data_IF_596742483180
#
_entry.id   IF_596742483180
#
_cell.length_a   1.000
_cell.length_b   1.000
_cell.length_c   1.000
_cell.angle_alpha   90.00
_cell.angle_beta   90.00
_cell.angle_gamma   90.00
#
_symmetry.space_group_name_H-M   'P 1'
#
loop_
_entity.id
_entity.type
_entity.pdbx_description
1 polymer ?
#
# COMPACT_ATOMS: atom_id res chain seq x y z
N UNK A 1 -12.97 0.28 -5.20
CA UNK A 1 -12.29 0.22 -5.77
C UNK A 1 -11.18 -0.91 -5.16
N UNK A 2 -10.37 -1.81 -6.01
CA UNK A 2 -9.14 -2.64 -5.03
C UNK A 2 -7.89 -1.99 -6.23
N UNK A 3 -7.07 -2.11 -5.62
CA UNK A 3 -5.31 -1.77 -6.10
C UNK A 3 -4.69 -2.97 -5.40
N UNK A 4 -3.97 -3.67 -6.24
CA UNK A 4 -2.59 -4.19 -6.45
C UNK A 4 -1.50 -3.86 -6.56
N UNK A 5 -0.35 -3.94 -5.76
CA UNK A 5 0.74 -3.03 -5.97
C UNK A 5 2.44 -3.63 -5.43
N UNK A 6 3.46 -2.81 -5.70
CA UNK A 6 4.58 -3.22 -5.27
C UNK A 6 4.84 -1.91 -4.24
N UNK A 7 6.04 -2.49 -3.08
CA UNK A 7 6.07 -1.74 -2.51
C UNK A 7 7.43 -2.58 -1.73
N UNK A 8 8.78 -1.78 -1.12
CA UNK A 8 9.46 -2.43 -0.64
C UNK A 8 9.79 -3.93 -0.76
N UNK A 9 9.76 -4.16 -1.96
CA UNK A 9 10.36 -5.79 -2.24
C UNK A 9 8.97 -6.55 -2.14
N UNK A 10 8.15 -6.17 -1.92
CA UNK A 10 6.87 -6.93 -1.32
C UNK A 10 5.35 -6.48 -2.35
N UNK A 11 4.69 -7.59 -2.69
CA UNK A 11 3.40 -6.66 -2.47
C UNK A 11 2.46 -6.43 -1.85
N UNK A 12 1.59 -5.63 -2.71
CA UNK A 12 0.21 -4.94 -1.35
C UNK A 12 -1.24 -5.12 -2.53
N UNK A 13 -1.81 -5.47 -1.39
CA UNK A 13 -3.60 -5.06 -1.75
C UNK A 13 -4.30 -4.00 -1.10
N UNK A 14 -5.15 -2.79 -1.20
CA UNK A 14 -5.96 -2.16 -0.69
C UNK A 14 -7.06 -2.42 -1.84
N UNK A 15 -8.16 -1.79 -0.80
CA UNK A 15 -9.50 -1.07 -1.40
C UNK A 15 -10.23 0.03 -0.88
N UNK A 16 -9.22 0.99 -1.37
CA UNK A 16 -9.36 2.14 -1.02
C UNK A 16 -9.74 2.29 0.40
N UNK A 17 -9.46 3.80 1.19
CA UNK A 17 -10.05 4.06 2.92
C UNK A 17 -10.27 5.34 2.82
N UNK A 18 -10.57 5.90 3.65
CA UNK A 18 -11.13 7.28 4.12
C UNK A 18 -9.83 8.10 3.27
N UNK A 19 -10.37 9.43 2.23
CA UNK A 19 -10.03 10.23 1.82
C UNK A 19 -10.47 11.38 1.23
N UNK A 20 -9.93 12.57 1.42
CA UNK A 20 -10.46 13.86 0.60
C UNK A 20 -10.01 13.70 -1.02
N UNK A 21 -10.78 13.96 -1.65
CA UNK A 21 -11.13 13.90 -3.39
C UNK A 21 -11.25 15.09 -4.21
N UNK A 22 -10.60 15.36 -4.78
CA UNK A 22 -10.78 16.57 -6.19
C UNK A 22 -11.75 15.34 -6.62
N UNK A 23 -12.83 15.55 -7.17
CA UNK A 23 -14.05 15.03 -8.40
C UNK A 23 -13.95 15.69 -9.50
N UNK A 24 -13.85 15.10 -10.70
CA UNK A 24 -13.93 16.06 -11.90
C UNK A 24 -14.63 15.04 -13.21
N UNK A 25 -15.69 14.43 -13.62
CA UNK A 25 -15.62 13.34 -14.08
C UNK A 25 -14.93 13.82 -15.41
N UNK A 26 -14.31 12.61 -16.29
CA UNK A 26 -14.05 11.19 -16.14
C UNK A 26 -12.89 11.17 -15.14
N UNK A 27 -12.49 12.05 -14.19
CA UNK A 27 -11.27 12.46 -13.59
C UNK A 27 -11.70 12.23 -11.54
N UNK A 28 -10.69 11.66 -10.91
CA UNK A 28 -10.41 12.04 -9.57
C UNK A 28 -9.17 11.42 -8.58
N UNK A 29 -8.92 12.66 -8.60
CA UNK A 29 -8.09 13.06 -7.37
C UNK A 29 -7.65 12.83 -6.09
N UNK A 30 -7.23 12.35 -5.48
CA UNK A 30 -7.37 11.83 -3.86
C UNK A 30 -6.00 11.82 -3.03
N UNK A 31 -5.96 12.02 -1.67
CA UNK A 31 -4.69 11.92 -0.89
C UNK A 31 -5.89 10.81 0.49
N UNK A 32 -5.72 10.28 1.07
CA UNK A 32 -5.86 9.74 2.34
C UNK A 32 -5.05 8.56 2.57
N UNK A 33 -5.96 7.58 3.63
CA UNK A 33 -5.25 6.57 4.25
C UNK A 33 -5.40 5.34 3.83
N UNK A 34 -4.59 4.43 3.52
CA UNK A 34 -4.93 3.11 2.57
C UNK A 34 -4.85 2.19 3.58
N UNK A 35 -5.71 1.12 4.03
CA UNK A 35 -6.29 0.11 4.81
C UNK A 35 -5.56 -1.34 3.75
N UNK A 36 -4.61 -1.79 4.21
CA UNK A 36 -4.03 -2.51 3.36
C UNK A 36 -3.28 -3.99 3.96
N UNK A 37 -3.25 -5.03 2.76
CA UNK A 37 -2.75 -6.33 3.36
C UNK A 37 -1.15 -6.47 2.54
N UNK A 38 -0.43 -6.59 3.20
CA UNK A 38 0.96 -6.63 2.80
C UNK A 38 1.50 -7.63 2.52
N UNK A 39 1.75 -8.46 1.21
CA UNK A 39 2.18 -9.71 1.32
C UNK A 39 4.15 -9.25 0.66
N UNK A 40 4.56 -9.95 2.04
CA UNK A 40 5.97 -10.25 1.65
C UNK A 40 6.58 -11.15 3.00
N UNK A 41 7.17 -12.35 1.88
CA UNK A 41 8.39 -12.99 2.94
C UNK A 41 8.97 -12.92 3.66
N UNK A 42 8.63 -13.19 5.25
CA UNK A 42 9.95 -12.89 5.93
C UNK A 42 11.17 -13.59 5.88
N UNK A 43 12.17 -13.07 6.37
CA UNK A 43 13.51 -13.83 6.09
C UNK A 43 14.71 -13.50 7.30
N UNK A 44 14.03 -14.31 8.07
CA UNK A 44 14.78 -14.15 9.56
C UNK A 44 15.71 -14.47 9.70
N UNK A 45 16.74 -14.29 11.10
CA UNK A 45 18.10 -15.17 11.09
C UNK A 45 17.60 -16.57 11.24
N UNK A 46 18.44 -17.19 10.99
CA UNK A 46 18.79 -19.31 11.28
C UNK A 46 18.14 -19.14 12.96
N UNK A 47 16.80 -19.81 13.59
CA UNK A 47 15.85 -20.51 14.43
C UNK A 47 14.93 -18.85 15.25
N UNK A 48 15.16 -17.79 14.34
CA UNK A 48 14.15 -17.02 14.85
C UNK A 48 12.83 -17.39 14.20
N UNK A 49 11.74 -16.42 15.19
CA UNK A 49 10.34 -16.00 14.64
C UNK A 49 10.27 -15.07 13.63
N UNK A 50 9.54 -16.02 12.43
CA UNK A 50 8.94 -15.80 11.15
C UNK A 50 7.39 -14.79 11.54
N UNK A 51 7.28 -13.73 11.18
CA UNK A 51 6.07 -12.98 10.69
C UNK A 51 5.20 -13.83 9.53
N UNK A 52 3.86 -13.55 9.89
CA UNK A 52 3.13 -13.96 9.08
C UNK A 52 3.32 -13.36 7.26
N UNK A 53 3.33 -14.47 6.05
CA UNK A 53 3.78 -13.90 5.23
C UNK A 53 3.16 -13.10 4.75
N UNK A 54 1.61 -12.57 4.92
CA UNK A 54 0.61 -11.70 4.68
C UNK A 54 0.37 -10.73 6.36
N UNK A 55 0.40 -9.49 6.03
CA UNK A 55 0.33 -8.85 7.23
C UNK A 55 -0.88 -7.54 7.09
N UNK A 56 -2.02 -7.14 8.06
CA UNK A 56 -2.23 -5.57 7.48
C UNK A 56 -1.56 -4.56 8.49
N UNK A 57 -1.61 -3.66 7.38
CA UNK A 57 -0.74 -2.12 7.75
C UNK A 57 -1.77 -1.19 7.23
N UNK A 58 -1.46 -0.10 7.88
CA UNK A 58 -1.98 1.56 7.48
C UNK A 58 -0.67 1.86 6.41
N UNK A 59 -1.38 2.20 5.48
CA UNK A 59 -0.45 3.80 4.82
C UNK A 59 -1.44 4.62 4.37
N UNK A 60 -0.26 6.06 3.85
CA UNK A 60 -1.01 7.03 3.05
C UNK A 60 -0.75 7.27 1.93
N UNK A 61 -1.47 7.88 0.97
CA UNK A 61 -1.21 7.92 -0.47
C UNK A 61 -1.70 8.57 -1.20
N UNK A 62 -1.33 9.05 -2.52
CA UNK A 62 -2.24 9.57 -3.69
C UNK A 62 -2.92 8.76 -4.22
N UNK A 63 -3.91 8.78 -4.93
CA UNK A 63 -4.84 7.93 -5.44
C UNK A 63 -5.27 8.72 -7.03
N UNK A 64 -5.22 8.92 -7.92
CA UNK A 64 -5.52 9.33 -8.85
C UNK A 64 -6.76 8.05 -10.05
N UNK A 65 -7.64 8.45 -10.58
CA UNK A 65 -8.44 7.29 -11.05
C UNK A 65 -9.16 8.01 -12.70
N UNK A 66 -8.72 7.25 -13.51
CA UNK A 66 -9.52 7.55 -14.86
C UNK A 66 -11.04 6.66 -15.36
N UNK A 67 -11.93 7.13 -15.37
CA UNK A 67 -13.32 5.93 -15.59
C UNK A 67 -12.89 5.07 -14.19
N UNK A 68 -12.56 3.55 -14.68
CA UNK A 68 -12.44 2.17 -14.02
C UNK A 68 -11.33 2.12 -13.84
N UNK A 69 -10.11 2.85 -14.63
CA UNK A 69 -8.69 2.84 -13.92
C UNK A 69 -7.92 3.41 -12.74
N UNK A 70 -7.30 3.03 -12.05
CA UNK A 70 -7.13 3.63 -10.89
C UNK A 70 -5.55 3.45 -10.61
N UNK A 71 -4.76 4.43 -10.99
CA UNK A 71 -3.26 4.15 -10.29
C UNK A 71 -3.08 5.30 -8.82
N UNK A 72 -1.77 4.47 -8.38
CA UNK A 72 -1.45 4.63 -6.69
C UNK A 72 -0.19 4.61 -6.19
N UNK A 73 -0.04 5.51 -5.91
CA UNK A 73 1.05 5.98 -5.11
C UNK A 73 1.23 5.80 -3.46
N UNK A 74 1.09 4.85 -2.75
CA UNK A 74 1.23 4.47 -1.41
C UNK A 74 2.39 4.76 -0.79
N UNK A 75 2.44 5.02 0.26
CA UNK A 75 3.61 5.44 1.52
C UNK A 75 3.34 4.30 2.62
N UNK A 76 3.99 3.54 3.00
CA UNK A 76 3.93 2.44 3.81
C UNK A 76 5.07 2.56 4.94
N UNK A 77 4.93 2.45 6.18
CA UNK A 77 5.65 2.50 6.84
C UNK A 77 6.19 0.92 7.79
N UNK A 78 7.17 0.62 7.16
CA UNK A 78 8.30 -0.38 8.38
C UNK A 78 8.62 -0.11 9.48
N UNK A 79 8.06 -1.44 10.27
CA UNK A 79 8.78 -0.84 11.53
C UNK A 79 10.49 -1.19 11.77
N UNK A 80 11.04 -0.67 12.52
CA UNK A 80 12.68 -0.65 13.35
C UNK A 80 12.22 -2.78 14.02
N UNK A 81 13.95 -2.87 12.76
CA UNK A 81 14.18 -4.25 13.47
C UNK A 81 15.71 -4.40 13.75
N UNK A 82 15.90 -5.53 14.42
CA UNK A 82 16.96 -5.61 15.38
C UNK A 82 18.22 -5.28 13.91
N UNK A 83 18.08 -5.39 12.55
CA UNK A 83 19.24 -4.74 11.93
C UNK A 83 19.13 -3.67 10.69
N UNK A 84 17.65 -3.19 11.02
CA UNK A 84 17.56 -2.07 10.24
C UNK A 84 16.67 -1.25 10.67
N UNK A 85 16.83 0.11 10.31
CA UNK A 85 16.01 1.59 10.90
C UNK A 85 14.66 1.00 10.32
N UNK A 86 13.42 1.95 10.68
CA UNK A 86 12.27 1.64 10.51
C UNK A 86 12.28 3.05 9.60
N UNK A 87 11.14 2.81 8.43
CA UNK A 87 11.04 4.06 7.58
C UNK A 87 10.37 4.01 6.63
N UNK A 88 9.66 5.04 6.01
CA UNK A 88 8.52 4.78 5.10
C UNK A 88 8.66 4.66 3.49
N UNK A 89 8.50 3.74 3.04
CA UNK A 89 8.83 2.82 1.73
C UNK A 89 7.50 3.72 0.25
N UNK A 90 7.95 4.61 -0.32
CA UNK A 90 6.84 4.78 -1.42
C UNK A 90 6.79 3.22 -2.44
N UNK A 91 5.83 3.30 -3.01
CA UNK A 91 5.29 1.92 -3.85
C UNK A 91 4.35 2.75 -4.86
N UNK A 92 4.20 1.98 -5.83
CA UNK A 92 3.23 2.01 -6.82
C UNK A 92 2.42 0.79 -7.04
N UNK A 93 0.77 1.25 -7.29
CA UNK A 93 -0.15 0.24 -7.61
C UNK A 93 -0.99 0.65 -8.70
N UNK A 94 -1.77 -0.37 -9.34
CA UNK A 94 -2.40 -0.34 -10.97
C UNK A 94 -3.63 -0.76 -9.92
N UNK A 95 -4.79 -0.67 -10.09
CA UNK A 95 -6.22 -0.90 -9.87
C UNK A 95 -7.71 -0.33 -10.43
N UNK A 96 -8.42 -1.08 -9.75
CA UNK A 96 -10.06 -1.01 -11.09
C UNK A 96 -10.92 -0.40 -9.69
N UNK A 97 -11.81 0.69 -10.35
CA UNK A 97 -12.87 1.41 -9.97
C UNK A 97 -13.94 0.81 -10.60
N UNK A 98 -15.01 -0.06 -9.71
CA UNK A 98 -15.97 0.00 -10.20
C UNK A 98 -16.91 0.82 -10.31
#
# INVERSE_FOLDING_TARGET
>A
MAVAGYVDKGSYVNFGGPSIKLVKKPWSFGFGILPTMRIKQDKPAKDASKNSAITPTAGFGFTFAYRHIVLQVPFYYNPKTSTANGKWNPGVGLGFKF
#
